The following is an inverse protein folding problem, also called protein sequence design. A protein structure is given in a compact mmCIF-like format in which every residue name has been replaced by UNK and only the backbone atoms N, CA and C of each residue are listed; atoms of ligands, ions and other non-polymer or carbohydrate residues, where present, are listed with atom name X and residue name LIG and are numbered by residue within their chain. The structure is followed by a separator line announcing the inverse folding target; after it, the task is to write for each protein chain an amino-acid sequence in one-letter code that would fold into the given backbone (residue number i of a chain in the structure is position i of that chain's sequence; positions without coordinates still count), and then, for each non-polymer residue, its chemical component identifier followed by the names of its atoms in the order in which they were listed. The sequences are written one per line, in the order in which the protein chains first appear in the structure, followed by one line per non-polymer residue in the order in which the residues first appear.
data_IF_051362119595
#
_entry.id   IF_051362119595
#
_cell.length_a   1.000
_cell.length_b   1.000
_cell.length_c   1.000
_cell.angle_alpha   90.00
_cell.angle_beta   90.00
_cell.angle_gamma   90.00
#
_symmetry.space_group_name_H-M   'P 1'
#
loop_
_entity.id
_entity.type
_entity.pdbx_description
1 polymer ?
#
# COMPACT_ATOMS: atom_id res chain seq x y z
N UNK A 1 -27.19 4.10 -7.36
CA UNK A 1 -25.99 4.08 -6.54
C UNK A 1 -24.72 4.16 -7.44
N UNK A 2 -24.28 5.41 -8.37
CA UNK A 2 -22.81 5.51 -9.00
C UNK A 2 -21.61 4.97 -7.92
N UNK A 3 -21.17 3.33 -8.28
CA UNK A 3 -20.43 2.81 -7.48
C UNK A 3 -18.44 3.73 -8.23
N UNK A 4 -17.94 4.72 -6.78
CA UNK A 4 -17.30 5.80 -7.80
C UNK A 4 -15.86 4.19 -7.70
N UNK A 5 -15.34 4.16 -8.86
CA UNK A 5 -14.14 3.14 -9.01
C UNK A 5 -13.28 3.68 -8.05
N UNK A 6 -12.52 3.18 -7.44
CA UNK A 6 -11.37 3.10 -6.59
C UNK A 6 -10.16 3.96 -7.27
N UNK A 7 -9.97 5.00 -7.17
CA UNK A 7 -8.25 6.16 -7.84
C UNK A 7 -7.23 4.75 -7.83
N UNK A 8 -6.89 4.42 -9.07
CA UNK A 8 -5.81 3.80 -9.12
C UNK A 8 -4.85 4.70 -9.68
N UNK A 9 -3.49 4.39 -9.22
CA UNK A 9 -2.47 5.09 -8.91
C UNK A 9 -1.24 4.59 -9.13
N UNK A 10 0.17 4.99 -9.96
CA UNK A 10 1.11 4.25 -10.06
C UNK A 10 1.92 4.50 -8.70
N UNK A 11 2.58 3.43 -8.55
CA UNK A 11 4.29 3.71 -7.98
C UNK A 11 5.36 4.13 -8.69
N UNK A 12 6.34 4.80 -8.04
CA UNK A 12 7.42 5.04 -8.41
C UNK A 12 8.54 4.19 -8.40
N UNK A 13 9.48 3.88 -8.65
CA UNK A 13 11.06 3.56 -8.13
C UNK A 13 11.78 3.92 -7.67
N UNK A 14 12.55 3.83 -6.28
CA UNK A 14 13.38 4.40 -5.76
C UNK A 14 14.93 4.97 -6.47
N UNK A 15 14.86 5.98 -6.81
CA UNK A 15 16.37 6.09 -7.51
C UNK A 15 17.27 5.76 -6.95
N UNK A 16 17.89 5.53 -5.88
CA UNK A 16 18.57 4.48 -5.19
C UNK A 16 19.19 3.39 -6.04
N UNK A 17 17.70 2.16 -6.33
CA UNK A 17 17.86 1.06 -6.19
C UNK A 17 16.57 0.53 -7.45
N UNK A 18 17.21 0.84 -8.41
CA UNK A 18 16.56 1.14 -10.19
C UNK A 18 16.12 -0.30 -10.15
N UNK A 19 14.96 -0.68 -10.49
CA UNK A 19 14.53 -2.34 -11.46
C UNK A 19 15.04 -2.30 -12.71
N UNK A 20 15.03 -3.19 -13.34
CA UNK A 20 15.35 -3.38 -14.61
C UNK A 20 14.32 -4.98 -14.99
N UNK A 21 13.81 -5.32 -14.32
CA UNK A 21 12.42 -6.40 -13.94
C UNK A 21 11.23 -5.82 -14.38
N UNK A 22 11.09 -4.52 -13.31
CA UNK A 22 9.78 -4.38 -13.57
C UNK A 22 9.18 -3.07 -14.10
N UNK A 23 8.49 -2.86 -14.95
CA UNK A 23 7.69 -1.62 -15.97
C UNK A 23 6.87 -1.11 -15.13
N UNK A 24 6.27 -1.28 -13.98
CA UNK A 24 5.08 -0.80 -13.68
C UNK A 24 4.67 -1.41 -12.48
N UNK A 25 3.94 -1.02 -11.35
CA UNK A 25 3.47 -1.02 -10.45
C UNK A 25 1.95 -0.24 -10.01
N UNK A 26 1.02 -0.27 -10.24
CA UNK A 26 -0.18 0.18 -9.65
C UNK A 26 -0.73 -0.86 -8.26
N UNK A 27 -1.58 0.92 -7.53
CA UNK A 27 -2.13 0.26 -6.84
C UNK A 27 -3.39 0.94 -6.08
N UNK A 28 -4.69 0.36 -5.85
CA UNK A 28 -5.81 1.03 -5.50
C UNK A 28 -6.15 0.40 -4.08
N UNK A 29 -6.85 1.47 -3.59
CA UNK A 29 -7.32 0.79 -2.15
C UNK A 29 -9.03 1.68 -2.01
N UNK A 30 -9.85 0.80 -1.43
CA UNK A 30 -11.26 1.33 -0.88
C UNK A 30 -11.53 0.89 0.08
N UNK A 31 -12.83 1.56 1.12
CA UNK A 31 -13.47 1.05 1.82
C UNK A 31 -14.71 0.81 1.34
N UNK A 32 -14.85 -0.10 1.67
CA UNK A 32 -16.44 -1.09 1.29
C UNK A 32 -17.41 -1.14 2.64
N UNK A 33 -18.40 -1.36 2.06
CA UNK A 33 -19.41 -1.71 3.39
C UNK A 33 -18.95 -2.46 4.48
N UNK A 34 -19.85 -2.56 5.69
CA UNK A 34 -19.03 -3.56 6.98
C UNK A 34 -17.92 -2.89 7.26
N UNK A 35 -16.72 -1.73 6.64
CA UNK A 35 -15.44 -1.17 7.34
C UNK A 35 -14.35 -2.10 6.43
N UNK A 36 -14.95 -2.69 5.07
CA UNK A 36 -14.16 -3.78 4.90
C UNK A 36 -12.42 -2.59 3.85
N UNK A 37 -11.67 -2.89 4.02
CA UNK A 37 -10.84 -2.33 3.34
C UNK A 37 -10.21 -3.50 2.18
N UNK A 38 -9.81 -2.71 1.01
CA UNK A 38 -9.93 -3.86 -0.28
C UNK A 38 -8.95 -2.73 -1.40
N UNK A 39 -7.83 -4.18 -0.92
CA UNK A 39 -6.51 -3.12 -1.54
C UNK A 39 -6.17 -4.34 -3.16
N UNK A 40 -5.85 -3.56 -4.33
CA UNK A 40 -5.18 -4.17 -5.15
C UNK A 40 -4.16 -3.77 -6.02
N UNK A 41 -3.18 -4.51 -6.04
CA UNK A 41 -1.51 -3.96 -6.91
C UNK A 41 -1.50 -4.95 -8.54
N UNK A 42 -1.10 -4.04 -9.05
CA UNK A 42 -0.64 -4.82 -10.15
C UNK A 42 0.79 -4.49 -10.61
N UNK A 43 1.18 -5.50 -10.69
CA UNK A 43 2.63 -5.82 -10.85
C UNK A 43 2.53 -6.04 -12.36
N UNK A 44 3.51 -5.50 -13.43
CA UNK A 44 3.67 -5.51 -14.82
C UNK A 44 5.51 -5.65 -15.06
N UNK A 45 6.12 -6.78 -14.99
CA UNK A 45 7.41 -7.22 -15.11
C UNK A 45 7.48 -8.28 -15.81
N UNK A 46 8.84 -8.19 -16.28
CA UNK A 46 9.66 -9.46 -16.54
C UNK A 46 9.67 -10.76 -15.60
N UNK A 47 8.75 -11.48 -15.23
CA UNK A 47 8.71 -12.63 -14.72
C UNK A 47 9.58 -13.33 -14.25
N UNK A 48 10.39 -13.27 -15.31
CA UNK A 48 11.74 -14.53 -15.35
C UNK A 48 13.15 -13.86 -14.44
N UNK A 49 12.64 -12.92 -14.13
CA UNK A 49 13.50 -11.65 -13.42
C UNK A 49 13.18 -11.24 -11.74
N UNK A 50 11.99 -11.83 -11.89
CA UNK A 50 11.42 -11.63 -10.57
C UNK A 50 11.26 -12.76 -9.31
N UNK A 51 12.18 -12.84 -8.40
CA UNK A 51 12.28 -13.74 -7.12
C UNK A 51 10.27 -13.58 -7.01
N UNK A 52 9.54 -14.86 -6.35
CA UNK A 52 8.29 -14.91 -5.84
C UNK A 52 8.48 -15.59 -4.49
N UNK A 53 8.10 -15.47 -3.48
CA UNK A 53 8.11 -16.72 -2.51
C UNK A 53 7.21 -17.43 -2.95
N UNK A 54 7.16 -18.89 -2.51
CA UNK A 54 6.40 -20.04 -2.52
C UNK A 54 5.16 -19.92 -2.16
N UNK A 55 4.45 -20.27 -2.93
CA UNK A 55 3.40 -20.17 -2.48
C UNK A 55 2.80 -20.91 -1.01
N UNK A 56 1.83 -20.38 -0.01
CA UNK A 56 1.51 -21.22 1.02
C UNK A 56 0.44 -21.27 1.69
N UNK A 57 -0.42 -21.99 2.41
CA UNK A 57 -1.35 -21.48 3.45
C UNK A 57 -1.63 -20.29 3.60
N UNK A 58 -2.29 -19.32 3.53
CA UNK A 58 -2.82 -17.93 3.82
C UNK A 58 -2.69 -18.09 5.86
N UNK A 59 -1.54 -17.12 6.31
CA UNK A 59 -0.80 -17.12 7.69
C UNK A 59 -0.33 -16.04 7.81
N UNK A 60 -0.47 -15.88 9.09
CA UNK A 60 0.57 -14.38 9.50
C UNK A 60 1.89 -14.73 9.47
N UNK A 61 3.08 -14.22 8.64
CA UNK A 61 4.44 -14.40 8.88
C UNK A 61 5.19 -13.18 9.42
N UNK A 62 6.32 -12.98 10.16
CA UNK A 62 6.52 -11.85 10.04
C UNK A 62 7.96 -11.14 8.80
N UNK A 63 8.69 -10.35 8.72
CA UNK A 63 9.44 -10.00 7.74
C UNK A 63 9.28 -9.92 6.41
N UNK A 64 8.56 -10.09 6.20
CA UNK A 64 7.61 -10.17 4.33
C UNK A 64 8.69 -8.72 3.47
N UNK A 65 8.45 -8.22 3.92
CA UNK A 65 9.51 -7.15 3.71
C UNK A 65 10.60 -7.25 3.07
N UNK A 66 11.15 -8.16 3.94
CA UNK A 66 12.73 -8.76 3.14
C UNK A 66 12.72 -9.55 1.54
N UNK A 67 11.18 -9.31 0.89
CA UNK A 67 11.29 -10.30 -0.01
C UNK A 67 10.24 -9.76 -0.87
N UNK A 68 9.98 -10.33 -2.26
CA UNK A 68 8.94 -9.40 -3.16
C UNK A 68 7.11 -9.77 -1.42
N UNK A 69 7.49 -8.02 -1.52
CA UNK A 69 6.04 -8.02 -0.51
C UNK A 69 4.77 -6.54 -0.91
N UNK A 70 3.95 -6.50 -0.90
CA UNK A 70 3.28 -5.60 -1.40
C UNK A 70 2.91 -4.57 0.21
N UNK A 71 2.68 -3.55 0.36
CA UNK A 71 2.32 -2.56 1.52
C UNK A 71 1.67 -2.14 1.47
N UNK A 72 0.31 -2.10 2.56
CA UNK A 72 -0.44 -0.77 2.55
C UNK A 72 -0.08 -0.10 4.18
N UNK A 73 0.42 1.55 4.42
CA UNK A 73 0.09 2.00 5.12
C UNK A 73 -1.31 2.87 5.49
N UNK A 74 -1.70 3.33 6.27
CA UNK A 74 -3.12 3.52 6.69
C UNK A 74 -2.68 4.36 8.09
N UNK A 75 -3.35 5.46 8.21
CA UNK A 75 -3.03 6.31 9.00
C UNK A 75 -4.48 7.78 9.05
N UNK A 76 -4.35 8.27 9.97
CA UNK A 76 -5.83 9.30 10.40
C UNK A 76 -5.49 10.35 9.56
N UNK A 77 -5.89 11.43 9.04
CA UNK A 77 -5.61 12.53 8.49
C UNK A 77 -4.76 13.31 9.15
N UNK A 78 -4.08 14.10 8.35
CA UNK A 78 -3.36 14.84 9.09
C UNK A 78 -3.98 15.99 10.56
N UNK A 79 -3.01 16.14 11.66
CA UNK A 79 -3.38 16.33 13.10
C UNK A 79 -4.30 16.06 13.70
N UNK A 80 -4.74 14.53 13.18
CA UNK A 80 -5.44 13.74 14.26
C UNK A 80 -4.40 12.35 14.75
N UNK A 81 -3.11 12.64 14.78
CA UNK A 81 -2.34 11.91 15.80
C UNK A 81 -1.21 11.30 14.58
N UNK A 82 -0.23 10.61 15.13
CA UNK A 82 1.16 10.15 14.17
C UNK A 82 0.59 8.64 14.28
N UNK A 83 -0.02 8.09 14.78
CA UNK A 83 0.34 6.78 14.87
C UNK A 83 -0.60 6.28 13.41
N UNK A 84 -0.18 5.11 13.01
CA UNK A 84 -0.53 4.18 11.89
C UNK A 84 -0.59 3.16 11.76
N UNK A 85 -1.03 2.53 10.98
CA UNK A 85 -0.96 0.68 10.78
C UNK A 85 -0.45 0.45 9.28
N UNK A 86 1.42 -1.01 9.58
CA UNK A 86 1.28 -1.32 7.96
C UNK A 86 0.69 -2.80 8.10
N UNK A 87 0.74 -2.74 6.72
CA UNK A 87 -0.25 -3.96 6.19
C UNK A 87 0.62 -4.73 4.55
N UNK A 88 1.11 -5.84 5.23
CA UNK A 88 1.65 -6.83 4.46
C UNK A 88 1.43 -7.94 3.69
N UNK A 89 1.93 -7.98 2.72
CA UNK A 89 0.92 -8.52 1.48
C UNK A 89 1.66 -9.38 0.20
N UNK A 90 2.01 -11.31 0.96
CA UNK A 90 2.94 -11.67 0.20
C UNK A 90 2.48 -12.13 -1.34
N UNK A 91 3.33 -12.20 -2.10
CA UNK A 91 2.81 -12.75 -2.79
C UNK A 91 2.59 -14.73 -2.71
N UNK A 92 3.00 -14.97 -1.92
CA UNK A 92 2.80 -16.89 -0.89
C UNK A 92 1.06 -16.66 -0.59
N UNK A 93 0.90 -15.71 -0.61
CA UNK A 93 -0.17 -15.15 0.44
C UNK A 93 -0.78 -15.36 2.06
N UNK A 94 0.80 -15.06 2.15
CA UNK A 94 1.06 -14.94 3.90
C UNK A 94 0.86 -13.11 3.89
N UNK A 95 0.71 -12.84 5.26
CA UNK A 95 0.52 -11.89 5.62
C UNK A 95 1.19 -11.00 6.89
N UNK A 96 1.34 -9.85 6.75
CA UNK A 96 1.32 -9.17 8.96
C UNK A 96 0.66 -7.72 8.84
N UNK A 97 0.34 -7.62 9.82
CA UNK A 97 0.18 -6.47 10.23
C UNK A 97 0.27 -6.10 11.54
N UNK A 98 0.82 -4.09 11.87
CA UNK A 98 1.77 -3.88 12.65
C UNK A 98 1.02 -2.52 12.89
N UNK A 99 1.30 -2.27 14.27
CA UNK A 99 0.59 -0.54 14.61
C UNK A 99 1.89 0.07 14.77
N UNK A 100 2.11 1.52 14.85
CA UNK A 100 3.08 2.06 15.11
C UNK A 100 2.29 3.66 15.70
N UNK A 101 2.98 4.02 17.13
CA UNK A 101 2.94 4.91 17.58
C UNK A 101 3.16 6.43 17.08
N UNK A 102 3.94 6.21 16.06
CA UNK A 102 4.61 7.38 15.82
C UNK A 102 5.11 6.69 14.51
N UNK A 103 6.38 7.80 14.17
CA UNK A 103 7.31 7.48 12.95
C UNK A 103 8.48 6.41 13.32
N UNK A 104 8.66 5.52 13.23
CA UNK A 104 9.08 4.06 13.09
C UNK A 104 9.44 4.13 14.82
N UNK A 105 8.29 4.21 15.46
CA UNK A 105 8.15 4.16 17.02
C UNK A 105 7.00 2.78 17.37
N UNK A 106 7.38 1.92 18.19
CA UNK A 106 6.67 1.27 18.55
C UNK A 106 5.84 0.27 17.96
N UNK A 107 6.72 -0.37 16.53
CA UNK A 107 6.14 -1.69 16.38
C UNK A 107 6.00 -2.52 17.07
N UNK A 108 4.35 -3.06 17.09
CA UNK A 108 3.61 -4.06 17.88
C UNK A 108 2.88 -4.64 16.65
N UNK A 109 2.93 -6.15 16.36
CA UNK A 109 2.10 -7.15 15.58
C UNK A 109 0.56 -6.74 16.14
N UNK A 110 0.07 -6.68 15.31
CA UNK A 110 -1.74 -6.44 15.27
C UNK A 110 -2.12 -8.02 15.44
N UNK A 111 -2.87 -8.44 16.28
CA UNK A 111 -4.14 -9.52 16.39
C UNK A 111 -5.18 -9.64 15.72
N UNK A 112 -5.42 -10.11 15.11
CA UNK A 112 -6.72 -9.89 14.35
C UNK A 112 -7.71 -11.17 14.20
N UNK A 113 -9.06 -10.94 14.61
CA UNK A 113 -9.97 -11.79 14.42
C UNK A 113 -10.30 -12.32 13.30
N UNK A 114 -10.52 -11.74 12.58
CA UNK A 114 -10.87 -12.15 11.31
C UNK A 114 -9.64 -11.86 10.29
N UNK A 115 -8.78 -13.00 9.36
CA UNK A 115 -7.31 -12.61 8.99
C UNK A 115 -7.46 -11.94 7.79
N UNK A 116 -7.18 -11.66 7.10
CA UNK A 116 -7.10 -10.98 5.76
C UNK A 116 -6.65 -11.94 4.81
N UNK A 117 -7.78 -11.62 3.89
CA UNK A 117 -8.03 -12.51 2.27
C UNK A 117 -7.05 -11.85 1.35
N UNK A 118 -6.26 -12.94 1.29
CA UNK A 118 -4.68 -12.57 0.56
C UNK A 118 -5.06 -13.19 -0.98
N UNK A 119 -5.70 -12.88 -2.07
CA UNK A 119 -5.38 -13.45 -3.40
C UNK A 119 -4.35 -13.26 -4.49
N UNK A 120 -4.05 -14.10 -5.42
CA UNK A 120 -2.88 -13.71 -6.33
C UNK A 120 -2.99 -14.43 -7.91
N UNK A 121 -3.03 -13.55 -8.51
CA UNK A 121 -3.26 -13.95 -10.03
C UNK A 121 -2.41 -13.82 -10.95
N UNK A 122 -1.69 -14.77 -11.49
CA UNK A 122 -0.87 -14.60 -12.91
C UNK A 122 -1.69 -13.47 -13.69
N UNK A 123 -0.96 -12.81 -14.82
CA UNK A 123 -1.17 -12.24 -15.62
C UNK A 123 0.25 -12.78 -16.83
N UNK A 124 -0.19 -12.35 -17.85
CA UNK A 124 0.48 -12.13 -19.33
C UNK A 124 1.90 -11.81 -19.00
N UNK A 125 2.52 -10.65 -18.06
CA UNK A 125 3.46 -10.13 -17.80
C UNK A 125 3.44 -9.60 -16.41
N UNK A 126 3.08 -10.51 -15.22
CA UNK A 126 3.49 -10.21 -14.21
C UNK A 126 2.20 -10.56 -13.56
N UNK A 127 1.41 -9.92 -12.39
CA UNK A 127 0.13 -10.71 -11.42
C UNK A 127 -0.79 -9.43 -10.69
N UNK A 128 -1.40 -9.83 -10.47
CA UNK A 128 -2.27 -9.08 -9.71
C UNK A 128 -2.50 -9.81 -8.05
N UNK A 129 -2.01 -8.78 -6.80
CA UNK A 129 -2.47 -9.00 -5.49
C UNK A 129 -3.92 -8.34 -5.27
N UNK A 130 -4.61 -8.91 -4.82
CA UNK A 130 -5.65 -8.44 -3.85
C UNK A 130 -5.80 -9.07 -2.56
N UNK A 131 -5.67 -7.82 -1.66
CA UNK A 131 -6.05 -8.23 -0.29
C UNK A 131 -7.66 -7.77 0.13
N UNK A 132 -8.20 -7.99 1.16
CA UNK A 132 -9.55 -7.74 2.13
C UNK A 132 -9.19 -8.17 3.55
N UNK A 133 -9.36 -6.50 3.92
CA UNK A 133 -9.32 -6.27 5.86
C UNK A 133 -10.15 -5.59 6.22
N UNK A 134 -10.54 -5.81 7.25
CA UNK A 134 -11.68 -4.92 8.40
C UNK A 134 -11.03 -3.95 8.86
N UNK A 135 -11.41 -2.73 8.56
CA UNK A 135 -11.25 -2.00 9.75
C UNK A 135 -10.65 -1.78 11.23
N UNK A 136 -11.95 -2.63 11.47
CA UNK A 136 -12.22 -2.70 12.78
C UNK A 136 -11.47 -3.40 13.31
N UNK A 137 -10.38 -4.38 13.00
CA UNK A 137 -9.00 -4.97 13.00
C UNK A 137 -8.18 -4.04 13.65
N UNK A 138 -7.81 -3.07 12.83
CA UNK A 138 -6.85 -2.24 13.21
C UNK A 138 -7.31 -1.37 14.20
N UNK A 139 -6.14 -1.41 15.27
CA UNK A 139 -6.25 -0.36 16.53
C UNK A 139 -5.69 1.13 16.30
N UNK A 140 -6.86 1.65 15.65
CA UNK A 140 -7.03 3.22 14.99
C UNK A 140 -8.81 3.49 15.10
N UNK A 141 -9.19 4.79 15.85
CA UNK A 141 -10.51 4.91 15.76
C UNK A 141 -10.99 5.08 14.31
N UNK A 142 -11.89 4.48 14.60
CA UNK A 142 -13.19 4.66 13.37
C UNK A 142 -13.09 5.71 12.64
N UNK A 143 -12.92 5.86 11.35
CA UNK A 143 -13.25 7.34 10.48
C UNK A 143 -14.28 7.83 10.37
N UNK A 144 -15.12 9.04 10.84
CA UNK A 144 -15.47 9.76 10.21
C UNK A 144 -15.30 10.54 9.14
N UNK A 145 -14.10 10.85 8.40
CA UNK A 145 -13.12 11.18 7.92
C UNK A 145 -12.13 9.98 6.80
N UNK A 146 -12.31 10.63 5.75
CA UNK A 146 -11.61 9.64 4.76
C UNK A 146 -9.54 9.36 5.56
N UNK A 147 -9.59 7.72 5.68
CA UNK A 147 -8.06 7.73 5.74
C UNK A 147 -6.77 8.35 5.11
N UNK A 148 -5.75 8.70 5.27
CA UNK A 148 -4.38 8.63 4.43
C UNK A 148 -3.79 7.26 4.51
N UNK A 149 -3.30 7.04 3.37
CA UNK A 149 -2.34 5.68 2.90
C UNK A 149 -1.72 6.02 2.09
N UNK A 150 -0.60 5.22 2.23
CA UNK A 150 0.62 5.01 1.12
C UNK A 150 0.51 3.34 0.85
N UNK A 151 0.82 3.81 -0.20
CA UNK A 151 0.57 2.31 -1.32
C UNK A 151 2.76 2.35 -1.49
N UNK A 152 3.35 0.64 -1.07
CA UNK A 152 4.17 0.14 -1.41
C UNK A 152 4.66 -1.13 -1.77
N UNK A 153 5.91 -1.46 -2.51
CA UNK A 153 6.06 -2.28 -3.08
C UNK A 153 7.59 -2.95 -2.97
N UNK A 154 8.19 -3.87 -2.05
CA UNK A 154 9.32 -4.07 -1.75
C UNK A 154 9.78 -5.27 -3.48
N UNK A 155 10.22 -5.22 -4.40
CA UNK A 155 10.40 -6.36 -5.15
C UNK A 155 11.54 -6.89 -5.40
N UNK A 156 11.65 -8.50 -5.07
CA UNK A 156 12.87 -9.16 -4.86
C UNK A 156 13.31 -9.25 -6.90
N UNK A 157 14.41 -8.92 -6.92
CA UNK A 157 15.01 -9.69 -8.48
C UNK A 157 15.97 -10.71 -8.22
N UNK A 158 16.25 -11.15 -9.54
CA UNK A 158 17.41 -12.72 -9.36
C UNK A 158 18.69 -12.10 -8.83
N UNK A 159 19.82 -12.88 -8.41
CA UNK A 159 20.65 -12.15 -7.52
C UNK A 159 20.51 -11.39 -6.08
N UNK A 160 18.97 -11.62 -5.43
CA UNK A 160 18.65 -10.64 -4.59
C UNK A 160 18.97 -9.30 -4.33
N UNK A 161 18.63 -8.95 -5.65
CA UNK A 161 18.71 -7.45 -5.70
C UNK A 161 17.26 -6.55 -5.07
N UNK A 162 17.20 -5.77 -4.38
CA UNK A 162 15.72 -5.73 -3.98
C UNK A 162 15.68 -4.28 -4.45
N UNK A 163 14.51 -3.71 -4.86
CA UNK A 163 14.02 -2.61 -5.80
C UNK A 163 12.73 -1.92 -4.65
N UNK A 164 12.83 -0.80 -4.33
CA UNK A 164 11.77 -0.15 -3.17
C UNK A 164 10.55 0.53 -4.20
N UNK A 165 9.13 0.56 -4.32
CA UNK A 165 8.33 1.20 -5.00
C UNK A 165 7.56 1.78 -3.81
N UNK A 166 7.25 3.18 -4.10
CA UNK A 166 5.93 3.57 -3.39
C UNK A 166 5.52 4.76 -4.31
N UNK A 167 4.20 5.08 -3.67
CA UNK A 167 3.57 6.51 -4.39
C UNK A 167 4.60 7.94 -4.19
N UNK A 168 5.39 8.33 -3.21
CA UNK A 168 6.53 9.16 -3.34
C UNK A 168 7.89 8.65 -2.28
N UNK A 169 8.97 9.17 -2.82
CA UNK A 169 10.03 8.75 -1.98
C UNK A 169 10.63 10.47 -1.87
N UNK A 170 9.93 11.12 -0.66
CA UNK A 170 10.67 11.73 0.12
C UNK A 170 12.12 12.10 0.84
N UNK A 171 12.51 11.03 0.59
CA UNK A 171 14.26 11.02 1.36
C UNK A 171 14.84 10.10 0.31
N UNK A 172 16.19 10.15 0.60
CA UNK A 172 17.01 9.82 -0.52
C UNK A 172 17.28 8.21 0.01
N UNK A 173 17.40 7.90 1.36
CA UNK A 173 17.00 6.40 0.95
C UNK A 173 15.61 5.71 0.72
N UNK A 174 15.34 4.53 0.88
CA UNK A 174 14.04 3.79 0.53
C UNK A 174 13.19 3.90 1.86
N UNK A 175 12.00 4.84 2.07
CA UNK A 175 11.12 4.52 3.71
C UNK A 175 10.09 4.91 3.00
N UNK A 176 9.34 3.61 3.06
CA UNK A 176 7.98 3.86 3.05
C UNK A 176 7.06 4.41 4.61
N UNK A 177 7.57 4.66 5.46
CA UNK A 177 7.09 4.77 6.83
C UNK A 177 6.81 6.58 6.86
N UNK A 178 7.50 7.29 5.90
CA UNK A 178 7.63 8.60 6.06
C UNK A 178 6.19 8.73 5.45
N UNK A 179 5.45 10.17 6.33
CA UNK A 179 4.29 10.56 6.50
C UNK A 179 3.72 11.36 5.20
N UNK A 180 4.73 11.59 4.25
CA UNK A 180 4.63 12.58 2.90
C UNK A 180 4.31 11.35 1.62
N UNK A 181 4.80 10.14 2.17
CA UNK A 181 4.29 9.21 1.85
C UNK A 181 2.80 8.65 1.61
N UNK A 182 2.16 9.06 2.45
CA UNK A 182 0.28 8.86 2.50
C UNK A 182 -0.27 9.41 1.94
N UNK A 183 -0.12 9.89 0.70
CA UNK A 183 -0.97 10.48 -0.27
C UNK A 183 -1.88 10.51 -0.83
N UNK A 184 -2.44 8.67 -0.24
CA UNK A 184 -3.96 8.68 -0.62
C UNK A 184 -5.04 8.97 0.13
N UNK A 185 -6.28 9.52 -0.78
CA UNK A 185 -7.35 9.54 0.47
C UNK A 185 -8.54 8.10 0.40
N UNK A 186 -8.67 7.01 1.58
CA UNK A 186 -9.34 6.41 1.35
C UNK A 186 -10.76 6.39 2.20
N UNK A 187 -11.79 6.19 1.76
CA UNK A 187 -13.10 6.56 2.24
C UNK A 187 -14.20 7.18 1.59
N UNK A 188 -15.24 7.19 2.25
CA UNK A 188 -15.89 8.55 2.01
C UNK A 188 -15.60 9.78 1.85
N UNK A 189 -15.35 10.59 0.40
CA UNK A 189 -15.13 12.18 0.25
C UNK A 189 -16.51 12.46 1.17
N UNK A 190 -16.38 13.43 2.47
CA UNK A 190 -17.59 14.36 2.52
C UNK A 190 -17.55 15.32 0.98
N UNK A 191 -19.69 14.92 0.89
CA UNK A 191 -20.54 15.81 -0.23
C UNK A 191 -19.75 16.98 -0.15
N UNK A 192 -18.72 17.70 -0.42
CA UNK A 192 -18.62 19.06 -0.86
C UNK A 192 -17.21 20.13 -0.81
N UNK A 193 -15.99 18.18 -0.82
CA UNK A 193 -14.84 19.02 -1.16
C UNK A 193 -14.41 19.02 -2.47
N UNK A 194 -14.55 20.26 -2.76
CA UNK A 194 -13.72 20.87 -4.42
C UNK A 194 -12.37 20.84 -4.13
N UNK A 195 -11.95 20.01 -5.46
CA UNK A 195 -10.63 19.45 -5.52
C UNK A 195 -9.36 20.88 -5.68
N UNK A 196 -8.91 20.92 -4.21
CA UNK A 196 -8.02 21.92 -4.40
C UNK A 196 -6.65 22.05 -5.26
N UNK A 197 -6.57 20.88 -5.95
CA UNK A 197 -5.53 20.37 -6.40
C UNK A 197 -5.19 21.17 -7.63
N UNK A 198 -6.59 21.17 -8.11
CA UNK A 198 -6.69 22.02 -9.59
C UNK A 198 -6.24 23.35 -9.49
N UNK A 199 -5.69 23.93 -8.40
CA UNK A 199 -5.45 25.81 -8.19
C UNK A 199 -3.90 25.83 -8.51
N UNK A 200 -3.76 24.65 -8.31
CA UNK A 200 -2.26 24.89 -8.28
C UNK A 200 -1.19 24.89 -9.84
N UNK A 201 -2.00 24.33 -10.51
CA UNK A 201 -0.89 24.26 -11.89
C UNK A 201 -1.51 25.33 -13.30
N UNK A 202 -2.42 26.45 -12.68
CA UNK A 202 -3.15 27.55 -13.25
C UNK A 202 -2.54 28.76 -13.41
N UNK A 203 -1.31 29.45 -13.19
CA UNK A 203 -1.24 30.79 -13.52
C UNK A 203 0.51 30.77 -13.53
N UNK A 204 1.01 29.90 -15.11
CA UNK A 204 1.97 30.92 -15.68
C UNK A 204 1.85 31.17 -17.19
N UNK A 205 0.61 32.01 -17.35
CA UNK A 205 0.78 32.27 -18.62
C UNK A 205 0.93 34.23 -18.69
N UNK A 206 1.57 35.23 -18.39
CA UNK A 206 1.32 36.61 -19.07
C UNK A 206 3.09 36.68 -18.86
#
# INVERSE_FOLDING_TARGET
MRRTQPQTVALACHPSTPSRAVSAIRASARIGGAGKLAVRFELDADMSQVVLPTLRPAARSDELWRHTCFEMFVALPDGEGEAYCELNFSPSTEWAMYGFVGYRRGMTPIEVRRPPRVAVRPMPRGLVLEAVTYLAELPMPQPGSPLRAGAAAVIEENGGHLTYWALTHPSALPDFHHRLGFVLQVGKQPAGSTDLLRAAVGNRAE
#
